data_IF_527176376775
#
_entry.id   IF_527176376775
#
_cell.length_a   1.000
_cell.length_b   1.000
_cell.length_c   1.000
_cell.angle_alpha   90.00
_cell.angle_beta   90.00
_cell.angle_gamma   90.00
#
_symmetry.space_group_name_H-M   'P 1'
#
loop_
_entity.id
_entity.type
_entity.pdbx_description
1 polymer ?
#
# COMPACT_ATOMS: atom_id res chain seq x y z
N UNK A 1 2.68 -13.67 -32.17
CA UNK A 1 3.56 -13.11 -31.26
C UNK A 1 2.49 -13.40 -30.18
N UNK A 2 3.10 -14.68 -29.08
CA UNK A 2 2.96 -14.70 -27.83
C UNK A 2 3.29 -13.70 -26.90
N UNK A 3 2.68 -13.18 -26.49
CA UNK A 3 3.45 -12.69 -25.14
C UNK A 3 3.51 -13.29 -24.09
N UNK A 4 4.90 -13.92 -23.11
CA UNK A 4 4.79 -14.75 -22.33
C UNK A 4 4.23 -14.31 -21.05
N UNK A 5 3.60 -14.93 -20.06
CA UNK A 5 2.80 -14.75 -19.00
C UNK A 5 3.98 -14.20 -17.93
N UNK A 6 3.37 -13.10 -17.55
CA UNK A 6 4.34 -12.53 -16.41
C UNK A 6 4.46 -13.37 -15.21
N UNK A 7 5.64 -14.10 -14.76
CA UNK A 7 5.64 -15.44 -14.32
C UNK A 7 5.81 -14.00 -13.20
N UNK A 8 4.71 -14.20 -12.26
CA UNK A 8 5.28 -13.88 -11.00
C UNK A 8 5.83 -14.64 -9.86
N UNK A 9 7.33 -14.41 -10.27
CA UNK A 9 8.03 -15.42 -9.80
C UNK A 9 7.58 -15.22 -8.22
N UNK A 10 7.84 -17.01 -7.74
CA UNK A 10 7.95 -17.16 -6.56
C UNK A 10 8.86 -16.77 -5.20
N UNK A 11 9.41 -15.62 -5.91
CA UNK A 11 10.20 -14.96 -4.89
C UNK A 11 9.82 -13.59 -4.13
N UNK A 12 10.10 -13.38 -3.18
CA UNK A 12 9.57 -12.76 -1.91
C UNK A 12 9.24 -10.95 -2.82
N UNK A 13 8.40 -10.24 -1.98
CA UNK A 13 8.46 -9.03 -2.30
C UNK A 13 9.56 -8.03 -2.45
N UNK A 14 9.49 -8.10 -4.24
CA UNK A 14 10.46 -6.88 -5.09
C UNK A 14 10.24 -4.96 -4.64
N UNK A 15 10.84 -4.62 -3.92
CA UNK A 15 11.12 -3.34 -3.21
C UNK A 15 10.39 -2.57 -4.91
N UNK A 16 11.44 -2.29 -5.64
CA UNK A 16 10.62 -1.95 -7.18
C UNK A 16 9.34 -1.96 -7.65
N UNK A 17 8.99 -2.95 -7.21
CA UNK A 17 7.42 -3.68 -7.73
C UNK A 17 6.57 -2.94 -6.77
N UNK A 18 6.59 -3.10 -5.13
CA UNK A 18 5.89 -2.51 -4.31
C UNK A 18 5.76 -0.91 -4.93
N UNK A 19 6.86 -0.68 -5.22
CA UNK A 19 6.95 1.19 -5.17
C UNK A 19 6.20 1.84 -6.66
N UNK A 20 6.26 0.83 -7.98
CA UNK A 20 5.30 1.01 -8.58
C UNK A 20 4.14 0.98 -8.62
N UNK A 21 3.74 -0.52 -7.68
CA UNK A 21 1.92 -0.61 -7.08
C UNK A 21 1.58 0.94 -6.45
N UNK A 22 2.53 1.28 -5.37
CA UNK A 22 2.19 2.61 -4.49
C UNK A 22 2.18 3.67 -5.60
N UNK A 23 2.64 3.91 -6.45
CA UNK A 23 2.47 4.82 -7.57
C UNK A 23 1.60 5.21 -8.38
N UNK A 24 1.16 3.80 -8.74
CA UNK A 24 -0.07 3.48 -9.45
C UNK A 24 -1.23 4.40 -8.64
N UNK A 25 -1.09 3.42 -7.62
CA UNK A 25 -2.59 3.46 -6.27
C UNK A 25 -2.78 4.65 -6.56
N UNK A 26 -1.96 5.32 -6.15
CA UNK A 26 -1.79 7.03 -5.83
C UNK A 26 -2.30 7.70 -6.58
N UNK A 27 -1.51 7.71 -8.21
CA UNK A 27 -2.24 8.19 -9.48
C UNK A 27 -3.64 7.87 -9.99
N UNK A 28 -4.26 6.67 -9.64
CA UNK A 28 -5.39 6.22 -9.55
C UNK A 28 -6.38 6.84 -8.97
N UNK A 29 -6.10 7.29 -7.63
CA UNK A 29 -6.90 7.48 -6.66
C UNK A 29 -7.01 9.14 -6.46
N UNK A 30 -5.84 10.06 -7.10
CA UNK A 30 -5.96 11.31 -7.92
C UNK A 30 -6.40 11.49 -9.12
N UNK A 31 -7.06 10.51 -9.77
CA UNK A 31 -7.81 10.49 -10.84
C UNK A 31 -9.30 10.19 -10.67
N UNK A 32 -9.34 9.41 -9.72
CA UNK A 32 -11.03 9.13 -9.26
C UNK A 32 -11.44 10.51 -8.73
N UNK A 33 -12.94 10.73 -9.54
CA UNK A 33 -13.76 11.71 -8.96
C UNK A 33 -13.98 11.55 -7.87
N UNK A 34 -14.02 12.91 -7.06
CA UNK A 34 -14.58 12.76 -5.17
C UNK A 34 -16.01 13.11 -4.96
N UNK A 35 -16.70 11.49 -4.59
CA UNK A 35 -18.28 11.79 -4.29
C UNK A 35 -17.83 12.42 -2.87
N UNK A 36 -18.72 13.55 -2.68
CA UNK A 36 -18.77 14.33 -1.51
C UNK A 36 -18.78 13.84 -0.07
N UNK A 37 -17.25 14.01 0.57
CA UNK A 37 -17.18 13.57 2.06
C UNK A 37 -16.68 12.23 2.34
N UNK A 38 -16.57 11.74 1.48
CA UNK A 38 -15.93 10.37 1.81
C UNK A 38 -14.53 10.36 1.44
N UNK A 39 -13.48 9.13 2.64
CA UNK A 39 -12.80 8.96 2.23
C UNK A 39 -12.60 7.97 0.96
N UNK A 40 -11.75 8.34 0.36
CA UNK A 40 -11.08 7.25 -0.69
C UNK A 40 -10.27 6.61 -0.57
N UNK A 41 -10.55 5.00 -0.88
CA UNK A 41 -8.86 3.95 -0.67
C UNK A 41 -9.10 3.10 -1.39
N UNK A 42 -7.62 2.65 -2.23
CA UNK A 42 -7.29 1.52 -2.85
C UNK A 42 -6.41 0.54 -2.61
N UNK A 43 -6.83 -0.55 -2.72
CA UNK A 43 -5.72 -1.79 -2.22
C UNK A 43 -4.41 -1.40 -3.16
N UNK A 44 -3.05 -1.24 -2.49
CA UNK A 44 -2.25 -1.42 -3.20
C UNK A 44 -1.23 -2.25 -3.92
N UNK A 45 -1.10 -3.47 -3.14
CA UNK A 45 -0.81 -4.45 -2.74
C UNK A 45 -1.78 -5.74 -2.27
N UNK A 46 -1.91 -6.76 -2.09
CA UNK A 46 -2.23 -8.49 -1.69
C UNK A 46 -1.50 -9.02 -1.56
N UNK A 47 -1.14 -9.81 -0.73
CA UNK A 47 -0.42 -10.77 -0.17
C UNK A 47 -1.08 -11.53 0.13
N UNK A 48 -1.04 -12.70 0.26
CA UNK A 48 -1.59 -14.41 0.83
C UNK A 48 -1.73 -13.52 2.61
N UNK A 49 -1.02 -12.89 3.37
CA UNK A 49 -0.73 -12.82 4.39
C UNK A 49 -1.09 -11.05 4.99
N UNK A 50 -1.19 -10.42 3.45
CA UNK A 50 -0.84 -8.54 4.45
C UNK A 50 -2.29 -8.08 3.09
N UNK A 51 -2.82 -7.05 3.74
CA UNK A 51 -3.59 -6.74 2.69
C UNK A 51 -2.97 -4.67 2.77
N UNK A 52 -2.25 -4.25 2.00
CA UNK A 52 -2.14 -2.89 1.65
C UNK A 52 -2.86 -2.06 1.05
N UNK A 53 -3.51 -0.57 1.75
CA UNK A 53 -4.46 -0.29 1.57
C UNK A 53 -3.83 1.82 1.00
N UNK A 54 -4.03 2.01 0.50
CA UNK A 54 -3.85 3.52 0.41
C UNK A 54 -5.06 4.20 0.35
N UNK A 55 -5.35 5.25 1.51
CA UNK A 55 -6.39 5.91 1.68
C UNK A 55 -5.88 7.28 1.80
N UNK A 56 -7.17 8.16 1.21
CA UNK A 56 -6.75 9.64 1.14
C UNK A 56 -7.85 10.47 2.35
N UNK A 57 -7.81 10.78 3.49
CA UNK A 57 -8.30 11.18 4.34
C UNK A 57 -9.18 12.69 4.14
N UNK A 58 -10.19 12.61 4.09
CA UNK A 58 -10.84 13.80 4.41
C UNK A 58 -10.10 15.39 5.08
N UNK A 59 -10.27 15.91 3.79
CA UNK A 59 -9.32 17.29 4.24
C UNK A 59 -9.60 18.40 5.36
N UNK A 60 -10.99 17.84 6.21
CA UNK A 60 -11.59 18.49 7.03
C UNK A 60 -10.58 17.96 8.50
N UNK A 61 -9.64 16.95 8.42
CA UNK A 61 -8.59 16.84 9.46
C UNK A 61 -7.40 17.64 9.10
N UNK A 62 -6.86 18.86 9.89
CA UNK A 62 -6.64 19.45 9.88
C UNK A 62 -5.39 18.92 10.67
N UNK A 63 -4.40 19.11 10.24
CA UNK A 63 -2.87 18.05 10.94
C UNK A 63 -2.33 17.05 10.74
N UNK A 64 -2.68 16.49 9.96
CA UNK A 64 -2.83 15.17 9.98
C UNK A 64 -2.42 14.94 8.09
N UNK A 65 -2.02 13.84 7.67
CA UNK A 65 -1.42 13.63 6.27
C UNK A 65 -2.70 12.93 5.44
N UNK A 66 -2.44 14.17 4.69
CA UNK A 66 -3.69 13.61 3.23
C UNK A 66 -3.83 11.97 2.86
N UNK A 67 -2.42 11.69 2.46
CA UNK A 67 -2.24 10.04 2.51
C UNK A 67 -2.28 9.13 3.57
N UNK A 68 -2.54 7.92 3.83
CA UNK A 68 -2.01 6.89 4.73
C UNK A 68 -2.20 5.80 3.45
N UNK A 69 -1.22 5.23 3.93
CA UNK A 69 -0.56 3.47 3.70
C UNK A 69 -0.91 2.72 4.65
N UNK A 70 -2.03 1.87 5.11
CA UNK A 70 -2.21 1.21 6.11
C UNK A 70 -1.93 -0.50 5.51
N UNK A 71 -1.74 -1.51 6.88
CA UNK A 71 -1.08 -2.71 6.37
C UNK A 71 -2.20 -3.47 7.70
N UNK A 72 -2.85 -4.12 6.54
CA UNK A 72 -3.82 -5.12 7.43
C UNK A 72 -3.00 -6.54 7.51
N UNK A 73 -3.48 -7.86 8.44
CA UNK A 73 -3.59 -8.79 7.99
C UNK A 73 -4.34 -9.13 7.73
N UNK A 74 -4.32 -10.53 6.44
CA UNK A 74 -5.15 -10.69 5.91
C UNK A 74 -7.11 -11.27 6.77
N UNK A 75 -7.70 -10.90 6.20
CA UNK A 75 -9.23 -11.49 6.78
C UNK A 75 -9.38 -9.88 7.92
N UNK A 76 -8.32 -9.65 8.32
CA UNK A 76 -8.79 -8.19 9.54
C UNK A 76 -8.95 -6.92 8.95
N UNK A 77 -9.52 -6.07 9.51
CA UNK A 77 -9.61 -4.83 9.79
C UNK A 77 -9.28 -4.21 10.82
N UNK A 78 -7.61 -4.38 11.36
CA UNK A 78 -7.29 -4.13 12.41
C UNK A 78 -5.78 -4.00 11.61
N UNK A 79 -5.74 -2.25 11.55
CA UNK A 79 -3.83 -1.81 10.76
C UNK A 79 -2.97 -2.62 11.63
N UNK A 80 -1.92 -3.11 11.55
CA UNK A 80 -0.80 -3.56 12.18
C UNK A 80 0.53 -2.80 11.93
N UNK A 81 0.04 -1.99 10.89
CA UNK A 81 1.25 -0.64 10.38
C UNK A 81 0.71 0.58 9.29
N UNK A 82 0.90 1.99 9.39
CA UNK A 82 0.58 2.76 8.74
C UNK A 82 1.82 3.65 8.46
N UNK A 83 2.07 4.66 7.53
CA UNK A 83 2.36 5.35 7.09
C UNK A 83 2.02 6.55 6.43
N UNK A 84 2.01 7.70 6.97
CA UNK A 84 1.12 9.18 6.29
C UNK A 84 2.04 9.76 5.57
N UNK A 85 1.38 10.75 4.61
CA UNK A 85 2.22 11.29 3.41
C UNK A 85 1.65 12.24 2.64
N UNK A 86 2.27 13.36 2.94
CA UNK A 86 1.11 14.38 1.71
C UNK A 86 1.39 14.47 -0.12
N UNK A 87 3.07 14.25 0.11
CA UNK A 87 2.80 14.45 -1.45
C UNK A 87 3.32 13.28 -2.16
N UNK A 88 3.99 12.47 -1.63
CA UNK A 88 4.82 10.75 -1.57
C UNK A 88 6.49 11.38 -2.15
N UNK A 89 6.65 11.84 -2.14
CA UNK A 89 8.08 12.39 -2.35
C UNK A 89 9.32 10.98 -2.32
N UNK A 90 10.83 11.24 -2.71
CA UNK A 90 11.25 9.98 -2.59
C UNK A 90 11.58 9.35 -1.14
N UNK A 91 11.66 10.22 -0.08
CA UNK A 91 11.63 9.53 1.29
C UNK A 91 10.60 8.73 2.00
N UNK A 92 9.55 9.64 1.30
CA UNK A 92 8.25 8.63 1.99
C UNK A 92 8.05 7.52 1.19
N UNK A 93 8.10 7.66 -0.18
CA UNK A 93 8.04 6.52 -0.87
C UNK A 93 8.72 5.53 -0.25
N UNK A 94 10.61 5.49 0.00
CA UNK A 94 11.04 4.47 0.10
C UNK A 94 10.37 4.23 1.86
N UNK A 95 10.26 4.53 2.56
CA UNK A 95 9.50 4.87 4.14
C UNK A 95 8.39 3.83 3.83
N UNK A 96 7.51 4.17 3.03
CA UNK A 96 6.69 3.64 2.52
C UNK A 96 6.62 1.82 1.98
N UNK A 97 7.55 1.54 1.11
CA UNK A 97 8.09 0.60 0.94
C UNK A 97 8.96 -0.46 1.71
N UNK A 98 9.64 0.05 2.58
CA UNK A 98 10.45 -0.31 3.60
C UNK A 98 9.65 -1.11 4.77
N UNK A 99 8.22 -0.30 5.48
CA UNK A 99 7.25 -0.32 5.98
C UNK A 99 6.73 -1.36 5.19
N UNK A 100 5.94 -1.82 4.08
CA UNK A 100 5.39 -2.80 3.52
C UNK A 100 6.24 -4.60 3.62
N UNK A 101 7.34 -3.72 3.05
CA UNK A 101 8.83 -5.37 3.20
C UNK A 101 9.07 -5.58 4.47
N UNK A 102 9.03 -4.73 6.04
CA UNK A 102 9.38 -5.02 6.42
C UNK A 102 7.72 -5.88 7.35
N UNK A 103 6.81 -5.92 7.10
CA UNK A 103 5.09 -6.26 7.46
C UNK A 103 5.50 -7.45 6.74
N UNK A 104 5.61 -7.62 5.77
CA UNK A 104 5.85 -9.33 4.52
C UNK A 104 6.64 -9.84 5.28
N UNK A 105 7.75 -9.47 5.91
CA UNK A 105 8.60 -10.38 6.82
C UNK A 105 8.74 -11.29 7.61
N UNK A 106 7.48 -10.14 8.49
CA UNK A 106 7.22 -10.52 9.88
C UNK A 106 6.39 -11.17 9.68
N UNK A 107 5.35 -11.13 8.74
CA UNK A 107 4.55 -12.10 8.42
C UNK A 107 4.62 -13.45 8.33
N UNK A 108 5.75 -13.76 6.86
CA UNK A 108 6.30 -14.56 6.87
C UNK A 108 6.86 -15.24 8.03
N UNK A 109 7.71 -15.01 9.14
CA UNK A 109 8.35 -15.75 9.95
C UNK A 109 7.36 -16.20 11.03
N UNK A 110 6.08 -15.30 11.00
CA UNK A 110 5.13 -15.84 11.94
C UNK A 110 4.48 -17.23 11.49
N UNK A 111 4.52 -17.40 10.13
CA UNK A 111 3.66 -18.67 9.24
C UNK A 111 4.99 -19.76 9.63
N UNK A 112 6.24 -19.75 10.10
CA UNK A 112 6.84 -21.09 10.51
C UNK A 112 7.42 -20.98 11.84
N UNK A 113 6.58 -21.10 12.88
CA UNK A 113 6.16 -21.38 14.19
C UNK A 113 4.90 -21.99 14.06
#
# INVERSE_FOLDING_TARGET
METPPIEVSRAGLNADEIEQRIIRAYVQLACRPRESGESRSLTVVRLPQLNVRLTEASPEIQGMPLFWLEVYPDGSLSVIDSCGFSDLDEDELATAVEMIMSAGLRAHDHRHQ
#
